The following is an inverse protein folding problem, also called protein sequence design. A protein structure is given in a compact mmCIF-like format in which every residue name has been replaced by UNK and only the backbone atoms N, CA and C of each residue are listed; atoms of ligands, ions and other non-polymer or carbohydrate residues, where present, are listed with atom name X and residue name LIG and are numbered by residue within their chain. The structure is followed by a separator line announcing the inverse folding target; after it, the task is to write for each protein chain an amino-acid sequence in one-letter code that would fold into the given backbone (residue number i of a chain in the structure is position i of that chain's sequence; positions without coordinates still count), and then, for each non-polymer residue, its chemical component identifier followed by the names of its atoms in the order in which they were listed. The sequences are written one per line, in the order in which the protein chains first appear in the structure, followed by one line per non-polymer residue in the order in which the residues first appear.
data_IF_039377539182
#
_entry.id   IF_039377539182
#
_cell.length_a   1.000
_cell.length_b   1.000
_cell.length_c   1.000
_cell.angle_alpha   90.00
_cell.angle_beta   90.00
_cell.angle_gamma   90.00
#
_symmetry.space_group_name_H-M   'P 1'
#
loop_
_entity.id
_entity.type
_entity.pdbx_description
1 polymer ?
#
# COMPACT_ATOMS: atom_id res chain seq x y z
N UNK A 1 17.03 13.19 -10.38
CA UNK A 1 16.24 12.56 -9.74
C UNK A 1 15.81 11.39 -10.61
N UNK A 2 16.51 10.17 -9.36
CA UNK A 2 15.27 9.19 -10.08
C UNK A 2 14.36 8.97 -9.59
N UNK A 3 13.63 7.92 -9.86
CA UNK A 3 11.97 7.86 -9.50
C UNK A 3 12.40 7.22 -7.98
N UNK A 4 12.96 6.49 -7.63
CA UNK A 4 13.63 6.10 -6.08
C UNK A 4 13.91 7.72 -5.52
N UNK A 5 14.29 8.38 -5.62
CA UNK A 5 14.83 9.73 -5.20
C UNK A 5 13.22 10.79 -4.64
N UNK A 6 12.58 10.88 -5.70
CA UNK A 6 11.32 11.51 -5.59
C UNK A 6 10.48 10.37 -4.87
N UNK A 7 10.05 9.15 -4.23
CA UNK A 7 9.12 8.53 -3.94
C UNK A 7 10.23 8.97 -1.81
N UNK A 8 11.59 8.40 -2.42
CA UNK A 8 11.91 9.08 -0.94
C UNK A 8 11.98 10.52 -0.61
N UNK A 9 11.84 11.40 -1.14
CA UNK A 9 11.76 13.22 -0.95
C UNK A 9 10.05 13.00 -0.38
N UNK A 10 9.31 12.37 -1.02
CA UNK A 10 7.84 12.15 -0.80
C UNK A 10 7.92 12.20 0.69
N UNK A 11 8.46 10.62 1.20
CA UNK A 11 8.36 9.64 1.70
C UNK A 11 8.63 10.59 3.35
N UNK A 12 9.96 11.25 2.75
CA UNK A 12 10.40 12.21 3.98
C UNK A 12 9.64 13.55 4.44
N UNK A 13 9.15 13.98 3.40
CA UNK A 13 8.26 15.39 3.70
C UNK A 13 7.01 15.01 4.41
N UNK A 14 7.39 15.33 5.69
CA UNK A 14 6.47 15.36 6.51
C UNK A 14 4.94 16.39 5.80
N UNK A 15 5.17 17.26 5.42
CA UNK A 15 3.97 18.16 4.79
C UNK A 15 2.79 17.68 4.26
N UNK A 16 3.37 16.40 3.14
CA UNK A 16 2.12 15.43 2.49
C UNK A 16 1.24 14.78 3.44
N UNK A 17 1.95 14.73 4.46
CA UNK A 17 0.90 14.16 5.44
C UNK A 17 0.39 14.77 6.87
N UNK A 18 0.80 15.57 6.86
CA UNK A 18 0.15 16.84 7.69
C UNK A 18 -0.39 18.20 7.26
N UNK A 19 -0.32 18.61 5.82
CA UNK A 19 -0.94 19.70 5.13
C UNK A 19 -1.90 19.23 3.87
N UNK A 20 -3.53 19.09 4.43
CA UNK A 20 -5.03 18.42 3.68
C UNK A 20 -4.47 19.19 2.44
N UNK A 21 -4.69 20.90 2.36
CA UNK A 21 -4.53 21.66 1.29
C UNK A 21 -3.32 21.40 0.44
N UNK A 22 -2.22 21.11 0.65
CA UNK A 22 -1.35 21.19 -0.21
C UNK A 22 -1.32 19.64 -0.87
N UNK A 23 -1.60 18.33 0.22
CA UNK A 23 -2.06 16.67 -0.18
C UNK A 23 -3.22 17.02 -1.17
N UNK A 24 -4.10 17.70 -1.11
CA UNK A 24 -5.20 18.05 -2.26
C UNK A 24 -4.57 18.79 -3.55
N UNK A 25 -3.89 19.40 -3.30
CA UNK A 25 -3.51 20.60 -4.40
C UNK A 25 -2.69 19.59 -5.53
N UNK A 26 -1.69 18.95 -4.64
CA UNK A 26 -0.81 17.81 -5.39
C UNK A 26 -1.55 16.60 -6.13
N UNK A 27 -2.74 16.26 -6.22
CA UNK A 27 -3.76 15.21 -6.04
C UNK A 27 -4.05 16.05 -7.39
N UNK A 28 -4.53 17.32 -7.60
CA UNK A 28 -5.21 18.06 -8.57
C UNK A 28 -4.02 18.46 -10.07
N UNK A 29 -3.27 18.82 -8.92
CA UNK A 29 -2.03 19.08 -10.16
C UNK A 29 -0.74 18.91 -9.38
N UNK A 30 -0.57 17.49 -10.28
CA UNK A 30 0.34 16.91 -9.24
C UNK A 30 2.09 17.52 -10.08
N UNK A 31 2.25 17.58 -11.16
CA UNK A 31 3.50 18.17 -12.18
C UNK A 31 3.73 19.52 -11.12
N UNK A 32 2.35 20.28 -11.38
CA UNK A 32 2.55 21.89 -10.76
C UNK A 32 3.15 22.04 -9.11
N UNK A 33 2.55 21.25 -8.55
CA UNK A 33 3.13 21.14 -6.98
C UNK A 33 4.12 20.46 -7.21
N UNK A 34 4.71 19.35 -7.72
CA UNK A 34 6.14 18.71 -7.40
C UNK A 34 7.19 19.43 -7.76
N UNK A 35 7.14 20.33 -8.96
CA UNK A 35 7.59 21.16 -9.54
C UNK A 35 8.09 22.02 -8.31
N UNK A 36 7.12 22.58 -7.80
CA UNK A 36 7.01 23.76 -6.73
C UNK A 36 7.60 23.40 -5.94
N UNK A 37 7.23 22.12 -5.06
CA UNK A 37 7.80 21.40 -3.64
C UNK A 37 9.24 21.41 -3.80
N UNK A 38 9.54 20.81 -5.00
CA UNK A 38 10.94 20.27 -5.15
C UNK A 38 11.86 20.52 -6.27
N UNK A 39 11.89 22.02 -6.79
CA UNK A 39 12.61 22.88 -8.05
C UNK A 39 13.81 22.03 -8.54
N UNK A 40 14.47 20.96 -7.67
CA UNK A 40 15.96 19.96 -8.23
C UNK A 40 15.06 19.14 -9.14
N UNK A 41 13.73 18.50 -9.37
CA UNK A 41 13.32 17.68 -9.39
C UNK A 41 12.61 18.20 -11.09
N UNK A 42 13.19 17.42 -11.75
CA UNK A 42 13.15 17.16 -13.54
C UNK A 42 12.40 16.21 -13.98
N UNK A 43 10.87 16.40 -14.09
CA UNK A 43 9.95 15.93 -14.54
C UNK A 43 10.02 16.24 -15.98
N UNK A 44 10.09 14.85 -17.10
CA UNK A 44 10.31 15.14 -18.43
C UNK A 44 8.86 16.20 -18.61
N UNK A 45 9.33 16.50 -20.19
CA UNK A 45 8.12 17.67 -20.07
C UNK A 45 6.69 16.80 -20.32
N UNK A 46 6.93 15.43 -21.01
CA UNK A 46 5.95 14.66 -21.72
C UNK A 46 5.92 13.37 -20.70
N UNK A 47 6.02 13.15 -19.47
CA UNK A 47 5.85 12.26 -18.49
C UNK A 47 4.64 12.60 -17.64
N UNK A 48 3.54 11.81 -17.66
CA UNK A 48 2.03 12.52 -16.77
C UNK A 48 2.42 11.74 -15.55
N UNK A 49 2.02 12.19 -14.75
CA UNK A 49 1.75 11.80 -13.14
C UNK A 49 0.52 11.88 -12.71
N UNK A 50 0.31 10.24 -11.95
CA UNK A 50 -0.64 10.29 -11.49
C UNK A 50 -0.54 9.96 -9.90
N UNK A 51 -1.24 10.78 -9.32
CA UNK A 51 -0.96 10.21 -7.76
C UNK A 51 -2.46 9.38 -7.38
N UNK A 52 -2.45 8.34 -6.41
CA UNK A 52 -3.11 7.45 -5.49
C UNK A 52 -2.87 7.53 -3.94
N UNK A 53 -3.76 7.15 -3.55
CA UNK A 53 -3.96 6.87 -2.31
C UNK A 53 -4.55 5.97 -1.71
N UNK A 54 -4.27 5.28 -0.95
CA UNK A 54 -4.37 4.29 -0.58
C UNK A 54 -6.22 4.89 0.87
N UNK A 55 -7.30 3.52 0.37
CA UNK A 55 -8.40 3.94 1.70
C UNK A 55 -8.93 2.80 2.40
N UNK A 56 -9.36 2.60 3.29
CA UNK A 56 -10.15 1.82 3.61
C UNK A 56 -11.40 0.41 2.69
N UNK A 57 -11.14 0.91 1.50
CA UNK A 57 -12.18 0.48 0.27
C UNK A 57 -11.04 0.62 -1.01
N UNK A 58 -9.75 0.71 -0.98
CA UNK A 58 -9.32 0.45 -2.10
C UNK A 58 -7.96 0.75 -1.61
N UNK A 59 -7.04 -0.45 -2.78
CA UNK A 59 -5.83 0.07 -2.28
C UNK A 59 -4.58 0.11 -3.72
N UNK A 60 -3.86 0.92 -3.80
CA UNK A 60 -3.18 0.78 -5.01
C UNK A 60 -1.49 0.31 -4.89
N UNK A 61 -1.03 -0.71 -6.11
CA UNK A 61 0.18 -1.16 -6.30
C UNK A 61 0.83 -0.69 -7.05
N UNK A 62 2.20 0.35 -7.33
CA UNK A 62 2.78 0.56 -8.20
C UNK A 62 3.83 -0.69 -8.77
N UNK A 63 3.88 -1.17 -10.20
CA UNK A 63 4.74 -1.86 -10.31
C UNK A 63 5.95 -0.95 -11.10
N UNK A 64 7.04 -1.02 -10.62
CA UNK A 64 8.01 -0.72 -11.63
C UNK A 64 8.97 -1.56 -12.71
N UNK A 65 8.29 -1.36 -14.19
CA UNK A 65 9.40 -2.52 -14.59
C UNK A 65 10.79 -2.68 -15.10
N UNK A 66 10.93 -3.42 -13.85
CA UNK A 66 12.60 -3.70 -13.63
C UNK A 66 13.50 -2.99 -12.65
N UNK A 67 12.83 -2.53 -11.66
CA UNK A 67 13.06 -2.39 -10.47
C UNK A 67 12.68 -3.06 -9.58
N UNK A 68 13.24 -3.28 -8.02
CA UNK A 68 12.95 -3.64 -6.44
C UNK A 68 11.28 -2.87 -6.88
N UNK A 69 10.60 -3.50 -6.54
CA UNK A 69 8.84 -3.26 -6.26
C UNK A 69 8.86 -2.30 -4.79
N UNK A 70 8.50 -1.72 -5.16
CA UNK A 70 8.20 -0.39 -3.36
C UNK A 70 6.76 -0.71 -3.20
N UNK A 71 6.62 -1.07 -1.75
CA UNK A 71 5.59 -1.72 -1.13
C UNK A 71 5.56 -0.69 0.34
N UNK A 72 4.32 -0.34 0.21
CA UNK A 72 3.83 0.27 1.98
C UNK A 72 3.38 -1.07 3.04
N UNK A 73 4.19 -0.82 4.56
CA UNK A 73 4.73 -2.04 5.15
C UNK A 73 2.79 -3.00 5.46
N UNK A 74 2.07 -2.79 5.00
CA UNK A 74 0.97 -3.43 5.42
C UNK A 74 1.03 -4.60 4.26
N UNK A 75 1.44 -4.77 3.25
CA UNK A 75 1.30 -6.08 2.60
C UNK A 75 1.78 -7.16 2.90
N UNK A 76 1.27 -8.44 2.91
CA UNK A 76 1.52 -9.83 3.61
C UNK A 76 2.60 -10.21 2.21
N UNK A 77 3.34 -11.10 3.22
CA UNK A 77 4.53 -11.38 2.19
C UNK A 77 4.55 -12.66 1.05
N UNK A 78 2.62 -12.86 1.30
CA UNK A 78 2.66 -13.60 0.10
C UNK A 78 2.20 -12.75 -1.04
N UNK A 79 1.46 -11.78 -0.81
CA UNK A 79 1.22 -10.98 -2.22
C UNK A 79 3.08 -10.19 -3.03
N UNK A 80 3.88 -10.22 -1.42
CA UNK A 80 4.96 -9.47 -2.20
C UNK A 80 5.46 -10.60 -3.31
N UNK A 81 5.58 -11.99 -2.80
CA UNK A 81 5.83 -13.20 -4.22
C UNK A 81 5.03 -13.23 -5.15
N UNK A 82 4.13 -12.61 -5.27
CA UNK A 82 3.15 -12.56 -6.73
C UNK A 82 3.98 -11.72 -7.46
N UNK A 83 4.08 -10.17 -6.69
CA UNK A 83 4.75 -9.27 -7.51
C UNK A 83 6.20 -9.46 -7.68
N UNK A 84 6.70 -9.98 -7.23
CA UNK A 84 8.50 -10.31 -7.51
C UNK A 84 8.64 -11.24 -8.99
N UNK A 85 7.26 -12.37 -8.64
CA UNK A 85 7.05 -13.11 -9.96
C UNK A 85 6.40 -12.30 -11.04
N UNK A 86 5.83 -11.23 -10.75
CA UNK A 86 5.13 -10.60 -11.79
C UNK A 86 6.07 -9.26 -12.47
N UNK A 87 7.80 -9.35 -11.98
CA UNK A 87 8.24 -8.40 -12.74
C UNK A 87 8.85 -9.09 -13.80
N UNK A 88 9.41 -10.34 -13.40
CA UNK A 88 10.19 -11.28 -14.81
C UNK A 88 8.88 -12.05 -15.68
N UNK A 89 7.18 -11.62 -15.41
CA UNK A 89 6.62 -12.39 -16.04
C UNK A 89 5.48 -11.24 -16.60
N UNK A 90 5.74 -10.49 -17.90
CA UNK A 90 4.70 -9.54 -18.61
C UNK A 90 3.06 -10.27 -18.44
N UNK A 91 3.03 -11.52 -18.80
CA UNK A 91 1.26 -11.81 -18.99
C UNK A 91 0.84 -11.72 -17.95
N UNK A 92 1.49 -12.13 -16.63
CA UNK A 92 1.13 -12.08 -15.00
C UNK A 92 0.78 -10.58 -14.53
N UNK A 93 1.62 -9.61 -15.25
CA UNK A 93 1.42 -8.26 -14.84
C UNK A 93 -0.09 -7.80 -15.36
N UNK A 94 -0.04 -7.83 -17.02
CA UNK A 94 -1.43 -7.96 -17.93
C UNK A 94 -2.96 -8.12 -17.18
N UNK A 95 -2.64 -9.65 -16.55
CA UNK A 95 -3.43 -10.17 -15.33
C UNK A 95 -3.72 -9.30 -14.56
N UNK A 96 -3.07 -9.37 -13.50
CA UNK A 96 -2.91 -8.01 -12.34
C UNK A 96 -3.51 -6.98 -12.49
N UNK A 97 -3.15 -6.59 -13.66
CA UNK A 97 -3.87 -4.97 -14.25
C UNK A 97 -5.50 -5.12 -14.55
N UNK A 98 -5.71 -6.08 -15.09
CA UNK A 98 -7.10 -6.32 -15.95
C UNK A 98 -8.13 -6.92 -14.95
N UNK A 99 -7.74 -8.24 -14.10
CA UNK A 99 -8.38 -8.60 -12.91
C UNK A 99 -7.69 -9.30 -11.79
N UNK A 100 -6.81 -7.88 -10.77
CA UNK A 100 -6.33 -8.22 -9.70
C UNK A 100 -6.52 -9.26 -8.92
N UNK A 101 -8.07 -9.02 -8.81
CA UNK A 101 -8.57 -10.16 -7.16
C UNK A 101 -9.16 -11.39 -8.08
N UNK A 102 -9.07 -11.45 -9.32
CA UNK A 102 -9.64 -13.15 -9.72
C UNK A 102 -7.94 -13.45 -10.18
N UNK A 103 -6.43 -12.67 -10.48
CA UNK A 103 -5.30 -13.58 -10.43
C UNK A 103 -5.11 -13.45 -9.40
N UNK A 104 -5.19 -12.79 -7.65
CA UNK A 104 -4.85 -13.14 -6.70
C UNK A 104 -5.40 -14.58 -6.26
N UNK A 105 -7.16 -13.94 -6.36
CA UNK A 105 -7.34 -15.34 -5.77
C UNK A 105 -6.91 -17.11 -6.57
N UNK A 106 -6.55 -16.88 -7.81
CA UNK A 106 -5.85 -17.94 -8.28
C UNK A 106 -4.95 -18.38 -7.98
N UNK A 107 -3.76 -17.30 -7.74
CA UNK A 107 -2.44 -17.61 -7.35
C UNK A 107 -1.91 -17.87 -5.91
N UNK A 108 -3.19 -16.83 -4.90
CA UNK A 108 -2.94 -17.44 -3.60
C UNK A 108 -4.92 -17.42 -2.97
N UNK A 109 -4.65 -19.09 -2.77
CA UNK A 109 -5.88 -19.68 -2.57
C UNK A 109 -6.35 -19.02 -0.79
N UNK A 110 -5.49 -18.85 0.06
CA UNK A 110 -5.88 -18.59 1.20
C UNK A 110 -5.76 -17.32 1.47
N UNK A 111 -5.62 -16.06 0.74
CA UNK A 111 -5.99 -15.08 0.13
C UNK A 111 -7.11 -14.67 0.10
N UNK A 112 -7.72 -13.70 1.19
CA UNK A 112 -8.69 -13.09 1.04
C UNK A 112 -9.30 -11.69 0.54
N UNK A 113 -10.09 -11.21 -0.38
CA UNK A 113 -10.11 -9.77 -0.80
C UNK A 113 -11.73 -9.16 -0.68
N UNK A 114 -12.23 -8.34 0.52
CA UNK A 114 -13.19 -8.24 0.96
C UNK A 114 -14.16 -8.27 -0.98
N UNK A 115 -15.50 -8.45 -1.02
CA UNK A 115 -15.71 -8.07 -2.30
C UNK A 115 -16.05 -6.40 -2.65
N UNK A 116 -16.10 -5.48 -1.68
CA UNK A 116 -16.74 -4.33 -1.69
C UNK A 116 -14.94 -3.48 -1.60
N UNK A 117 -13.83 -4.17 -1.70
CA UNK A 117 -12.58 -3.63 -1.32
C UNK A 117 -11.96 -4.00 -3.00
N UNK A 118 -10.84 -2.84 -3.31
CA UNK A 118 -10.61 -2.44 -4.72
C UNK A 118 -9.16 -2.66 -4.69
N UNK A 119 -8.78 -3.28 -5.42
CA UNK A 119 -7.14 -3.91 -5.58
C UNK A 119 -6.93 -3.01 -7.20
N UNK A 120 -5.99 -1.55 -7.28
CA UNK A 120 -5.87 -1.11 -8.30
C UNK A 120 -3.87 -1.68 -8.62
N UNK A 121 -3.69 -1.95 -9.72
CA UNK A 121 -2.09 -2.31 -10.18
C UNK A 121 -1.40 -1.63 -11.30
N UNK A 122 -1.04 -0.55 -10.94
CA UNK A 122 -0.70 0.33 -11.97
C UNK A 122 0.95 0.20 -12.57
N UNK A 123 1.65 0.43 -13.99
CA UNK A 123 2.54 0.05 -14.13
C UNK A 123 3.39 1.57 -14.00
N UNK A 124 4.83 1.90 -14.08
CA UNK A 124 5.46 3.44 -14.67
C UNK A 124 6.18 3.05 -15.56
N UNK A 125 5.86 3.90 -16.45
CA UNK A 125 6.63 3.81 -17.72
C UNK A 125 7.72 5.28 -18.09
N UNK A 126 8.76 5.24 -19.10
CA UNK A 126 8.80 6.06 -19.61
C UNK A 126 7.77 7.34 -19.79
N UNK A 127 6.56 7.71 -19.79
CA UNK A 127 5.69 8.52 -20.35
C UNK A 127 4.60 8.51 -19.10
N UNK A 128 4.51 7.58 -17.93
CA UNK A 128 3.59 7.53 -17.36
C UNK A 128 4.31 7.04 -15.70
N UNK A 129 3.95 8.10 -14.60
CA UNK A 129 5.17 7.42 -13.62
C UNK A 129 3.11 7.34 -12.01
N UNK A 130 3.43 6.69 -11.48
CA UNK A 130 2.57 6.26 -10.78
C UNK A 130 3.19 6.85 -9.53
N UNK A 131 2.20 7.51 -8.51
CA UNK A 131 3.02 7.81 -6.98
C UNK A 131 2.13 7.51 -5.87
N UNK A 132 2.47 6.82 -4.64
CA UNK A 132 1.62 6.87 -3.91
C UNK A 132 1.77 7.47 -2.85
N UNK A 133 0.66 7.96 -2.32
CA UNK A 133 0.67 8.82 -1.11
C UNK A 133 0.92 8.58 0.44
N UNK A 134 1.76 8.91 0.65
CA UNK A 134 1.94 8.57 2.18
C UNK A 134 0.58 8.37 2.76
N UNK A 135 0.21 8.03 4.36
CA UNK A 135 -0.63 7.89 4.99
C UNK A 135 -0.85 8.93 5.50
N UNK A 136 -1.80 9.89 5.88
CA UNK A 136 -2.21 10.98 6.56
C UNK A 136 -1.39 10.73 8.15
N UNK A 137 -0.38 11.59 8.26
CA UNK A 137 -0.43 11.55 9.98
C UNK A 137 -1.26 11.83 10.91
N UNK A 138 -2.12 10.78 11.44
CA UNK A 138 -3.02 10.81 12.53
C UNK A 138 -2.30 11.80 13.55
N UNK A 139 -2.89 12.85 13.81
CA UNK A 139 -2.23 13.74 15.24
C UNK A 139 -2.19 13.18 16.16
N UNK A 140 -1.75 11.82 15.92
CA UNK A 140 -1.57 11.13 17.20
C UNK A 140 0.29 10.63 18.03
N UNK A 141 1.18 11.82 17.46
CA UNK A 141 2.98 11.92 18.24
C UNK A 141 2.16 12.07 19.82
N UNK A 142 1.10 11.63 20.68
CA UNK A 142 1.10 12.02 21.85
C UNK A 142 -0.28 10.89 22.09
N UNK A 143 0.02 9.54 21.49
CA UNK A 143 -0.53 8.30 21.88
C UNK A 143 -0.94 8.55 23.69
N UNK A 144 -1.79 8.91 24.30
CA UNK A 144 -1.62 8.59 26.04
C UNK A 144 -1.45 7.53 26.63
N UNK A 145 -0.62 7.45 26.97
CA UNK A 145 -0.63 6.51 28.63
C UNK A 145 -1.06 5.06 28.27
N UNK A 146 -2.86 5.28 28.52
CA UNK A 146 -4.12 5.13 28.61
C UNK A 146 -4.26 4.01 27.10
N UNK A 147 -3.84 4.98 25.77
CA UNK A 147 -4.37 3.89 24.40
C UNK A 147 -2.92 3.07 24.40
N UNK A 148 -1.29 3.74 24.70
CA UNK A 148 -0.40 2.57 24.91
C UNK A 148 -0.77 1.17 25.28
N UNK A 149 -1.32 1.25 26.87
CA UNK A 149 -1.50 -0.02 27.45
C UNK A 149 -2.71 -0.57 26.68
N UNK A 150 -3.59 -0.14 25.71
CA UNK A 150 -4.93 -0.99 25.41
C UNK A 150 -4.19 -1.36 24.07
N UNK A 151 -2.71 -0.52 23.21
CA UNK A 151 -2.29 -1.49 22.39
C UNK A 151 -1.46 -2.80 22.33
N UNK A 152 -0.93 -3.17 23.73
CA UNK A 152 -0.66 -4.17 24.95
C UNK A 152 -1.32 -4.86 24.69
N UNK A 153 -2.52 -5.04 25.13
CA UNK A 153 -3.69 -5.89 25.02
C UNK A 153 -4.84 -6.20 23.66
N UNK A 154 -3.94 -7.35 22.83
CA UNK A 154 -4.49 -7.35 21.76
C UNK A 154 -6.33 -7.86 21.90
N UNK A 155 -6.94 -7.12 21.32
CA UNK A 155 -8.06 -7.24 20.92
C UNK A 155 -8.83 -5.98 19.71
N UNK A 156 -8.68 -6.22 18.67
CA UNK A 156 -9.59 -6.22 17.64
C UNK A 156 -10.17 -4.67 16.91
N UNK A 157 -8.56 -4.04 16.33
CA UNK A 157 -8.71 -3.07 15.38
C UNK A 157 -9.48 -3.82 14.31
N UNK A 158 -10.37 -3.70 13.70
CA UNK A 158 -11.12 -3.62 12.31
C UNK A 158 -11.22 -2.76 11.25
N UNK A 159 -9.13 -2.74 11.21
CA UNK A 159 -9.18 -2.89 9.81
C UNK A 159 -9.77 -3.82 8.83
N UNK A 160 -10.10 -4.01 6.94
CA UNK A 160 -10.26 -4.59 6.36
C UNK A 160 -9.11 -5.66 6.53
N UNK A 161 -9.01 -6.86 6.67
CA UNK A 161 -7.91 -7.74 6.88
C UNK A 161 -8.10 -9.06 5.93
N UNK A 162 -7.41 -8.11 4.95
CA UNK A 162 -6.84 -8.32 3.73
C UNK A 162 -6.06 -9.17 3.99
N UNK A 163 -5.64 -10.53 3.17
CA UNK A 163 -4.24 -11.35 3.97
C UNK A 163 -4.53 -12.60 4.78
N UNK A 164 -5.60 -12.15 5.75
CA UNK A 164 -6.20 -13.20 6.67
C UNK A 164 -6.07 -15.38 5.57
N UNK A 165 -5.32 -16.17 5.97
CA UNK A 165 -5.47 -17.31 5.82
C UNK A 165 -6.89 -17.84 6.46
N UNK A 166 -7.88 -18.04 5.62
CA UNK A 166 -9.00 -19.12 5.77
C UNK A 166 -8.97 -20.09 6.91
N UNK A 167 -9.11 -19.63 7.75
CA UNK A 167 -9.86 -20.70 8.81
C UNK A 167 -8.52 -20.80 10.17
N UNK A 168 -8.23 -20.21 11.07
CA UNK A 168 -7.08 -20.96 12.05
C UNK A 168 -8.35 -21.45 13.33
N UNK A 169 -8.68 -22.83 12.67
CA UNK A 169 -9.28 -23.31 13.94
C UNK A 169 -8.68 -22.91 15.71
N UNK A 170 -9.63 -22.65 16.39
CA UNK A 170 -9.02 -21.99 17.91
C UNK A 170 -8.53 -23.31 18.37
N UNK A 171 -7.39 -23.54 19.29
CA UNK A 171 -6.89 -24.21 19.55
C UNK A 171 -7.88 -24.94 20.78
N UNK A 172 -8.74 -25.98 20.88
CA UNK A 172 -9.55 -26.29 22.20
C UNK A 172 -8.64 -26.33 23.03
N UNK A 173 -8.94 -25.77 24.08
CA UNK A 173 -8.51 -25.92 25.30
C UNK A 173 -9.19 -27.36 26.48
N UNK A 174 -7.73 -28.70 26.11
CA UNK A 174 -7.89 -29.98 26.67
C UNK A 174 -7.63 -29.41 28.09
N UNK A 175 -8.96 -29.73 29.13
CA UNK A 175 -9.18 -29.40 30.01
C UNK A 175 -8.51 -30.17 30.75
N UNK A 176 -6.83 -30.85 31.16
CA UNK A 176 -6.48 -31.58 31.87
C UNK A 176 -6.99 -31.46 33.28
N UNK A 177 -7.92 -32.49 33.64
CA UNK A 177 -8.55 -32.84 35.00
C UNK A 177 -6.86 -33.42 35.95
N UNK A 178 -6.54 -32.64 36.47
CA UNK A 178 -5.89 -33.00 37.33
C UNK A 178 -6.44 -33.84 38.91
N UNK A 179 -6.18 -35.33 38.52
CA UNK A 179 -6.44 -35.93 39.98
C UNK A 179 -5.29 -36.24 40.53
N UNK A 180 -5.30 -35.74 41.76
CA UNK A 180 -4.83 -36.53 43.27
C UNK A 180 -5.52 -37.24 43.39
#
# INVERSE_FOLDING_TARGET
MTQQQLLEALARSESFSRDFALRNALIANPKTILHQTFPSLALGENVRAHLHEDTAQEMHIIMVAGEDLVFSDALETAVEQVLDKAVGEPDLRKRLMADPKGTLATLLPDFYVPEDFRIYFHENSTEEIHLLLPPLAQAEDELSEAELDAVAGGSRGRGPHIGRKRGGKAPHCRSQKFRR
#
